data_IF_152387079562
#
_entry.id   IF_152387079562
#
_cell.length_a   1.000
_cell.length_b   1.000
_cell.length_c   1.000
_cell.angle_alpha   90.00
_cell.angle_beta   90.00
_cell.angle_gamma   90.00
#
_symmetry.space_group_name_H-M   'P 1'
#
loop_
_entity.id
_entity.type
_entity.pdbx_description
1 polymer ?
#
# COMPACT_ATOMS: atom_id res chain seq x y z
N UNK A 1 -2.58 -20.21 35.02
CA UNK A 1 -2.01 -20.14 33.34
C UNK A 1 -2.59 -18.77 33.18
N UNK A 2 -1.70 -18.17 33.02
CA UNK A 2 -1.98 -16.25 31.82
C UNK A 2 -1.63 -16.72 30.83
N UNK A 3 -2.68 -17.37 29.78
CA UNK A 3 -2.87 -17.25 28.84
C UNK A 3 -2.83 -15.89 28.36
N UNK A 4 -3.36 -15.00 28.60
CA UNK A 4 -3.36 -13.52 28.30
C UNK A 4 -2.14 -13.39 27.69
N UNK A 5 -0.66 -13.72 28.52
CA UNK A 5 0.47 -13.33 28.55
C UNK A 5 1.26 -13.54 26.58
N UNK A 6 0.81 -15.43 26.48
CA UNK A 6 1.08 -15.34 25.82
C UNK A 6 0.44 -14.65 24.43
N UNK A 7 -0.66 -14.42 24.30
CA UNK A 7 -1.79 -13.41 23.37
C UNK A 7 -0.69 -12.43 22.94
N UNK A 8 -0.70 -11.30 23.97
CA UNK A 8 0.10 -10.47 23.87
C UNK A 8 1.44 -10.36 23.04
N UNK A 9 2.29 -11.57 23.82
CA UNK A 9 3.42 -11.45 22.96
C UNK A 9 3.51 -11.88 21.40
N UNK A 10 2.31 -13.20 21.19
CA UNK A 10 2.15 -13.39 19.99
C UNK A 10 1.51 -12.08 19.12
N UNK A 11 0.73 -11.20 19.56
CA UNK A 11 0.59 -9.95 18.96
C UNK A 11 1.65 -8.58 18.77
N UNK A 12 1.92 -9.18 19.59
CA UNK A 12 3.29 -7.76 19.77
C UNK A 12 4.59 -8.65 18.38
N UNK A 13 4.70 -9.83 18.41
CA UNK A 13 5.69 -10.02 17.65
C UNK A 13 5.06 -10.35 16.09
N UNK A 14 3.74 -10.39 15.80
CA UNK A 14 2.94 -9.93 14.48
C UNK A 14 3.59 -8.64 14.01
N UNK A 15 3.03 -7.90 15.26
CA UNK A 15 2.69 -6.10 14.62
C UNK A 15 4.93 -5.75 14.22
N UNK A 16 5.36 -6.53 14.77
CA UNK A 16 7.19 -6.26 14.92
C UNK A 16 7.11 -7.16 13.52
N UNK A 17 6.88 -7.98 12.50
CA UNK A 17 6.96 -8.69 12.10
C UNK A 17 6.94 -8.15 10.36
N UNK A 18 5.08 -7.45 10.31
CA UNK A 18 4.86 -6.89 9.72
C UNK A 18 5.58 -5.35 9.26
N UNK A 19 5.76 -4.74 10.34
CA UNK A 19 6.95 -3.29 10.66
C UNK A 19 7.78 -3.82 9.48
N UNK A 20 8.74 -4.65 9.78
CA UNK A 20 10.27 -4.98 9.24
C UNK A 20 9.90 -5.22 7.60
N UNK A 21 9.04 -5.89 7.78
CA UNK A 21 8.24 -6.24 6.27
C UNK A 21 8.47 -4.92 5.37
N UNK A 22 7.41 -4.00 5.61
CA UNK A 22 6.77 -2.80 5.03
C UNK A 22 7.98 -1.93 4.69
N UNK A 23 9.20 -2.07 6.00
CA UNK A 23 10.30 -1.44 6.05
C UNK A 23 11.41 -1.74 4.82
N UNK A 24 11.29 -3.15 4.68
CA UNK A 24 12.06 -3.79 3.59
C UNK A 24 11.31 -3.60 2.53
N UNK A 25 10.25 -3.53 2.14
CA UNK A 25 9.25 -3.27 0.99
C UNK A 25 9.98 -1.74 0.27
N UNK A 26 9.55 -0.87 1.74
CA UNK A 26 10.04 0.57 1.29
C UNK A 26 11.55 0.82 0.50
N UNK A 27 12.42 0.25 0.98
CA UNK A 27 13.63 0.01 0.67
C UNK A 27 14.28 -0.40 -1.09
N UNK A 28 13.32 -1.56 -1.18
CA UNK A 28 13.63 -2.30 -2.48
C UNK A 28 12.61 -1.39 -3.11
N UNK A 29 11.10 -0.81 -2.79
CA UNK A 29 10.67 0.12 -3.97
C UNK A 29 11.19 1.65 -4.19
N UNK A 30 11.93 2.01 -3.10
CA UNK A 30 12.55 3.01 -3.44
C UNK A 30 14.00 2.78 -4.40
N UNK A 31 14.72 1.53 -4.37
CA UNK A 31 15.57 0.90 -5.66
C UNK A 31 14.91 1.03 -6.70
N UNK A 32 13.94 0.07 -6.79
CA UNK A 32 12.98 0.19 -8.42
C UNK A 32 12.67 1.36 -8.77
N UNK A 33 12.05 2.43 -8.33
CA UNK A 33 12.30 3.86 -8.44
C UNK A 33 13.28 4.57 -8.69
N UNK A 34 14.14 4.59 -8.17
CA UNK A 34 15.33 5.26 -8.45
C UNK A 34 15.82 4.47 -10.25
N UNK A 35 15.90 3.26 -10.04
CA UNK A 35 16.32 2.82 -11.25
C UNK A 35 15.64 2.63 -12.71
N UNK A 36 13.98 3.28 -12.33
CA UNK A 36 13.41 3.50 -13.33
C UNK A 36 13.02 5.16 -13.93
N UNK A 37 14.37 5.38 -14.74
CA UNK A 37 14.47 6.86 -14.96
C UNK A 37 13.93 7.20 -15.95
N UNK A 38 13.64 6.54 -17.16
CA UNK A 38 13.79 7.12 -18.46
C UNK A 38 12.47 5.80 -18.92
N UNK A 39 11.61 5.54 -18.14
CA UNK A 39 10.26 4.56 -18.56
C UNK A 39 9.31 5.84 -19.51
N UNK A 40 8.66 5.79 -20.63
CA UNK A 40 8.38 6.60 -21.07
C UNK A 40 6.60 7.00 -20.49
N UNK A 41 5.73 7.95 -20.29
CA UNK A 41 4.73 8.39 -19.72
C UNK A 41 3.60 7.04 -20.21
N UNK A 42 3.73 6.58 -21.32
CA UNK A 42 3.00 5.21 -22.25
C UNK A 42 3.16 3.97 -21.82
N UNK A 43 4.53 3.82 -21.66
CA UNK A 43 4.87 2.67 -20.56
C UNK A 43 4.68 2.44 -19.46
N UNK A 44 5.10 3.36 -18.54
CA UNK A 44 3.91 3.57 -17.24
C UNK A 44 2.75 3.19 -16.82
N UNK A 45 2.00 3.61 -18.03
CA UNK A 45 0.47 3.37 -18.02
C UNK A 45 0.06 2.07 -18.29
N UNK A 46 0.89 1.52 -18.88
CA UNK A 46 0.37 0.30 -19.63
C UNK A 46 1.06 -1.06 -18.20
N UNK A 47 1.61 -0.83 -18.19
CA UNK A 47 2.06 -1.40 -16.82
C UNK A 47 1.36 -0.72 -15.26
N UNK A 48 0.84 -0.11 -15.32
CA UNK A 48 -0.31 0.63 -14.58
C UNK A 48 0.15 0.68 -13.59
N UNK A 49 1.19 1.68 -13.71
CA UNK A 49 2.21 2.76 -12.81
C UNK A 49 1.57 4.09 -13.01
N UNK A 50 0.92 4.69 -11.98
CA UNK A 50 0.65 6.21 -12.20
C UNK A 50 2.00 7.11 -11.85
N UNK A 51 1.61 8.50 -12.58
CA UNK A 51 2.77 9.28 -13.32
C UNK A 51 3.34 9.52 -12.00
N UNK A 52 3.13 9.86 -10.93
CA UNK A 52 3.60 9.58 -9.60
C UNK A 52 4.65 8.56 -9.12
N UNK A 53 4.98 7.87 -9.38
CA UNK A 53 5.66 6.59 -8.83
C UNK A 53 4.80 5.42 -8.38
N UNK A 54 3.51 5.46 -8.74
CA UNK A 54 2.86 4.57 -7.54
C UNK A 54 2.16 3.42 -8.60
N UNK A 55 2.46 2.04 -8.26
CA UNK A 55 1.83 0.97 -8.77
C UNK A 55 0.55 1.44 -8.14
N UNK A 56 -0.55 1.20 -9.49
CA UNK A 56 -1.77 0.62 -9.34
C UNK A 56 -2.06 -0.12 -7.78
N UNK A 57 -2.17 0.36 -6.84
CA UNK A 57 -2.61 -0.81 -5.92
C UNK A 57 -3.82 -1.32 -5.99
N UNK A 58 -3.92 -2.40 -7.27
CA UNK A 58 -5.39 -2.73 -7.76
C UNK A 58 -5.29 -3.59 -8.51
N UNK A 59 -4.22 -3.97 -8.74
CA UNK A 59 -4.07 -5.41 -9.82
C UNK A 59 -4.88 -6.26 -9.01
N UNK A 60 -5.47 -6.50 -7.98
CA UNK A 60 -6.07 -7.22 -7.67
C UNK A 60 -7.17 -7.18 -6.53
N UNK A 61 -7.36 -5.97 -6.55
CA UNK A 61 -8.66 -5.32 -6.30
C UNK A 61 -9.83 -4.65 -7.22
N UNK A 62 -10.74 -5.77 -6.83
CA UNK A 62 -11.67 -5.40 -7.74
C UNK A 62 -12.38 -4.16 -8.02
N UNK A 63 -13.16 -3.83 -9.34
CA UNK A 63 -13.18 -2.78 -9.51
C UNK A 63 -14.59 -2.07 -8.46
N UNK A 64 -14.88 -3.03 -7.71
CA UNK A 64 -16.10 -2.92 -6.57
C UNK A 64 -15.28 -2.02 -5.68
N UNK A 65 -13.97 -2.32 -5.17
CA UNK A 65 -13.50 -1.71 -4.17
C UNK A 65 -12.92 -0.51 -4.28
N UNK A 66 -12.27 -0.33 -5.58
CA UNK A 66 -11.76 0.91 -6.50
C UNK A 66 -13.08 1.96 -5.98
N UNK A 67 -14.33 1.83 -6.63
CA UNK A 67 -15.49 2.59 -6.45
C UNK A 67 -15.54 2.63 -4.81
N UNK A 68 -15.55 1.54 -3.86
CA UNK A 68 -15.83 2.11 -2.46
C UNK A 68 -14.69 3.07 -1.91
N UNK A 69 -13.63 2.75 -2.09
CA UNK A 69 -12.24 3.85 -2.13
C UNK A 69 -12.51 5.35 -2.20
N UNK A 70 -13.01 5.07 -4.15
CA UNK A 70 -13.08 6.88 -4.31
C UNK A 70 -14.66 7.32 -3.86
N UNK A 71 -15.35 6.53 -3.29
CA UNK A 71 -16.55 6.88 -2.64
C UNK A 71 -16.55 7.56 -0.99
N UNK A 72 -15.71 6.76 -0.29
CA UNK A 72 -15.41 7.10 0.98
C UNK A 72 -14.58 8.38 0.94
N UNK A 73 -13.14 8.78 -0.16
CA UNK A 73 -12.57 9.25 -0.27
C UNK A 73 -13.82 10.55 -0.59
N UNK A 74 -14.34 10.77 -1.18
CA UNK A 74 -15.00 12.09 -1.81
C UNK A 74 -16.12 12.58 -0.84
N UNK A 75 -17.06 11.78 0.35
CA UNK A 75 -17.57 11.64 1.17
C UNK A 75 -16.90 12.26 2.59
N UNK A 76 -15.92 11.82 2.67
CA UNK A 76 -14.68 12.08 3.74
C UNK A 76 -14.22 14.18 3.80
N UNK A 77 -14.24 14.26 2.44
CA UNK A 77 -13.78 15.71 1.70
C UNK A 77 -14.89 16.63 2.08
N UNK A 78 -15.85 15.68 2.38
CA UNK A 78 -17.69 17.00 2.25
C UNK A 78 -17.59 16.79 3.71
N UNK A 79 -17.43 16.04 4.41
CA UNK A 79 -17.90 16.56 6.16
C UNK A 79 -17.25 17.38 7.10
N UNK A 80 -15.95 17.88 5.97
CA UNK A 80 -14.95 19.05 6.59
C UNK A 80 -15.73 20.39 6.30
N UNK A 81 -16.52 20.70 5.41
CA UNK A 81 -17.38 21.80 5.08
C UNK A 81 -18.49 21.81 5.48
#
# INVERSE_FOLDING_TARGET
MRQSVYLHLAVLLIRLDIHREHEAFRRERRRILANLPHLSQHVLKDIGVEIDGRMKVGLSSTPAQCKVYNLRRRFKSRLIT
#
